data_IF_721759227760
#
_entry.id   IF_721759227760
#
_cell.length_a   1.000
_cell.length_b   1.000
_cell.length_c   1.000
_cell.angle_alpha   90.00
_cell.angle_beta   90.00
_cell.angle_gamma   90.00
#
_symmetry.space_group_name_H-M   'P 1'
#
loop_
_entity.id
_entity.type
_entity.pdbx_description
1 polymer ?
#
# COMPACT_ATOMS: atom_id res chain seq x y z
N UNK A 1 -2.92 11.16 -31.36
CA UNK A 1 -4.03 10.62 -31.05
C UNK A 1 -3.29 9.70 -29.78
N UNK A 2 -3.68 10.09 -28.56
CA UNK A 2 -3.89 9.36 -27.05
C UNK A 2 -5.30 8.73 -27.17
N UNK A 3 -5.03 7.57 -27.31
CA UNK A 3 -5.78 6.58 -26.62
C UNK A 3 -5.90 6.42 -25.40
N UNK A 4 -6.70 6.56 -24.65
CA UNK A 4 -6.53 6.74 -23.14
C UNK A 4 -7.41 5.54 -22.57
N UNK A 5 -6.88 4.15 -22.33
CA UNK A 5 -7.24 3.06 -21.98
C UNK A 5 -8.66 3.03 -20.96
N UNK A 6 -9.29 2.44 -21.53
CA UNK A 6 -10.88 2.20 -20.65
C UNK A 6 -10.58 1.40 -19.82
N UNK A 7 -9.27 0.75 -19.33
CA UNK A 7 -9.06 0.04 -18.09
C UNK A 7 -8.60 0.68 -16.77
N UNK A 8 -8.97 0.53 -15.61
CA UNK A 8 -8.31 1.63 -14.91
C UNK A 8 -6.60 0.67 -14.51
N UNK A 9 -6.42 -0.52 -14.88
CA UNK A 9 -5.32 -1.29 -14.63
C UNK A 9 -5.85 -2.31 -15.18
N UNK A 10 -4.66 -3.15 -15.23
CA UNK A 10 -4.15 -4.67 -16.15
C UNK A 10 -5.19 -5.66 -15.56
N UNK A 11 -5.54 -5.24 -13.90
CA UNK A 11 -6.81 -6.63 -13.78
C UNK A 11 -8.20 -6.27 -14.42
N UNK A 12 -8.81 -4.95 -14.28
CA UNK A 12 -9.86 -4.72 -15.20
C UNK A 12 -9.84 -5.28 -16.81
N UNK A 13 -8.38 -5.33 -17.38
CA UNK A 13 -8.37 -5.77 -18.70
C UNK A 13 -8.31 -7.64 -19.32
N UNK A 14 -7.69 -7.86 -17.87
CA UNK A 14 -7.49 -9.47 -17.65
C UNK A 14 -9.02 -9.93 -17.89
N UNK A 15 -10.16 -9.31 -16.58
CA UNK A 15 -11.78 -9.46 -16.48
C UNK A 15 -12.50 -9.26 -17.52
N UNK A 16 -11.80 -8.03 -18.66
CA UNK A 16 -12.78 -7.76 -19.76
C UNK A 16 -12.18 -8.73 -20.73
N UNK A 17 -11.20 -9.67 -20.80
CA UNK A 17 -10.84 -10.56 -22.27
C UNK A 17 -11.22 -11.84 -21.37
N UNK A 18 -10.83 -12.07 -20.37
CA UNK A 18 -11.28 -13.76 -20.16
C UNK A 18 -12.46 -14.20 -18.71
N UNK A 19 -13.57 -13.00 -18.57
CA UNK A 19 -14.67 -13.27 -17.56
C UNK A 19 -14.17 -12.76 -16.58
N UNK A 20 -15.34 -11.87 -15.91
CA UNK A 20 -15.21 -12.10 -14.06
C UNK A 20 -15.62 -13.74 -13.32
N UNK A 21 -14.97 -13.88 -12.57
CA UNK A 21 -15.09 -15.01 -11.57
C UNK A 21 -16.10 -14.53 -10.85
N UNK A 22 -17.02 -15.14 -11.34
CA UNK A 22 -18.49 -14.40 -10.00
C UNK A 22 -17.85 -14.68 -8.59
N UNK A 23 -17.42 -15.48 -8.02
CA UNK A 23 -16.92 -15.45 -6.38
C UNK A 23 -15.71 -14.70 -6.62
N UNK A 24 -15.39 -13.91 -7.14
CA UNK A 24 -13.95 -12.78 -6.72
C UNK A 24 -14.41 -11.69 -7.44
N UNK A 25 -15.59 -10.83 -7.25
CA UNK A 25 -15.77 -9.76 -8.07
C UNK A 25 -15.45 -8.32 -6.81
N UNK A 26 -14.19 -7.46 -7.64
CA UNK A 26 -13.42 -6.71 -7.23
C UNK A 26 -13.98 -5.38 -7.95
N UNK A 27 -15.11 -4.47 -6.97
CA UNK A 27 -15.63 -3.58 -7.22
C UNK A 27 -14.80 -2.77 -6.47
N UNK A 28 -14.27 -1.59 -7.27
CA UNK A 28 -13.81 -0.58 -6.46
C UNK A 28 -13.97 1.21 -7.07
N UNK A 29 -13.93 1.63 -5.47
CA UNK A 29 -14.14 3.43 -5.95
C UNK A 29 -12.88 4.14 -5.07
N UNK A 30 -12.34 5.27 -6.04
CA UNK A 30 -11.72 5.39 -5.59
C UNK A 30 -11.96 6.72 -4.74
N UNK A 31 -10.71 6.62 -3.32
CA UNK A 31 -11.20 7.56 -2.63
C UNK A 31 -9.87 8.22 -1.74
N UNK A 32 -9.73 9.19 -0.93
CA UNK A 32 -8.42 9.75 -0.21
C UNK A 32 -8.75 9.78 1.51
N UNK A 33 -7.64 9.49 2.02
CA UNK A 33 -7.41 10.35 3.52
C UNK A 33 -6.05 10.60 3.45
N UNK A 34 -6.26 11.83 4.65
CA UNK A 34 -4.72 12.21 4.94
C UNK A 34 -4.45 12.34 5.95
N UNK A 35 -3.02 11.90 6.40
CA UNK A 35 -2.31 11.69 7.50
C UNK A 35 -1.14 12.69 8.23
N UNK A 36 -0.93 12.78 9.55
CA UNK A 36 0.06 13.85 9.48
C UNK A 36 0.95 12.36 10.17
N UNK A 37 0.82 11.70 9.58
CA UNK A 37 2.22 9.92 9.51
C UNK A 37 2.11 9.45 8.40
N UNK A 38 3.22 8.59 8.34
CA UNK A 38 2.80 7.44 7.09
C UNK A 38 2.57 5.99 7.81
N UNK A 39 2.56 6.03 9.24
CA UNK A 39 2.06 4.36 10.13
C UNK A 39 0.48 5.03 10.62
N UNK A 40 -0.29 6.08 9.51
CA UNK A 40 -1.82 6.16 9.69
C UNK A 40 -2.54 6.39 10.73
N UNK A 41 -1.70 6.97 11.99
CA UNK A 41 -2.14 7.85 13.15
C UNK A 41 -2.71 9.29 12.73
N UNK A 42 -3.70 9.59 12.89
CA UNK A 42 -4.79 10.83 13.00
C UNK A 42 -5.01 10.77 11.59
N UNK A 43 -5.79 9.39 10.67
CA UNK A 43 -6.55 10.09 9.53
C UNK A 43 -7.34 10.80 9.35
N UNK A 44 -7.54 11.75 8.46
CA UNK A 44 -8.47 12.99 8.02
C UNK A 44 -9.26 12.35 6.60
N UNK A 45 -10.56 12.66 7.04
CA UNK A 45 -11.33 12.09 5.63
C UNK A 45 -10.75 13.57 4.63
N UNK A 46 -11.06 13.41 3.26
CA UNK A 46 -10.58 14.56 2.23
C UNK A 46 -11.51 15.42 2.41
N UNK A 47 -12.67 15.62 2.69
CA UNK A 47 -13.93 16.55 2.90
C UNK A 47 -13.38 17.36 3.87
N UNK A 48 -12.98 16.89 5.24
CA UNK A 48 -12.41 17.78 6.26
C UNK A 48 -10.94 18.63 5.96
N UNK A 49 -10.13 17.47 5.50
CA UNK A 49 -8.79 18.05 5.00
C UNK A 49 -9.02 19.50 3.85
N UNK A 50 -9.97 19.21 2.90
CA UNK A 50 -10.10 19.90 1.75
C UNK A 50 -10.98 21.30 2.53
N UNK A 51 -11.52 21.49 3.82
CA UNK A 51 -12.35 22.45 3.94
C UNK A 51 -11.62 23.16 5.38
N UNK A 52 -10.48 22.57 6.34
CA UNK A 52 -10.34 22.99 7.49
C UNK A 52 -8.10 23.35 7.25
N UNK A 53 -7.80 22.28 6.90
CA UNK A 53 -6.29 21.97 6.27
C UNK A 53 -5.73 22.52 4.76
N UNK A 54 -6.16 22.64 3.89
CA UNK A 54 -5.54 22.65 2.75
C UNK A 54 -5.20 23.92 2.31
N UNK A 55 -5.77 24.96 2.65
CA UNK A 55 -5.44 26.10 2.88
C UNK A 55 -3.90 26.45 3.36
N UNK A 56 -3.62 26.09 4.87
CA UNK A 56 -2.55 26.06 5.38
C UNK A 56 -1.49 24.79 5.50
N UNK A 57 -1.67 24.16 4.00
CA UNK A 57 -0.72 23.03 3.48
C UNK A 57 0.24 23.92 2.30
N UNK A 58 1.84 23.97 2.85
CA UNK A 58 2.61 24.12 1.92
C UNK A 58 3.19 22.74 1.17
N UNK A 59 2.33 22.42 -0.35
CA UNK A 59 2.65 21.82 -0.78
C UNK A 59 4.25 21.42 -1.30
N UNK A 60 4.14 20.21 -1.50
CA UNK A 60 5.65 19.57 -1.81
C UNK A 60 5.87 20.13 -3.50
N UNK A 61 7.35 20.90 -3.75
CA UNK A 61 7.24 21.83 -5.12
C UNK A 61 8.54 21.19 -5.70
N UNK A 62 9.48 20.07 -4.99
CA UNK A 62 9.98 19.73 -5.35
C UNK A 62 10.31 18.87 -6.47
N UNK A 63 11.16 18.21 -7.34
CA UNK A 63 11.21 17.16 -8.72
C UNK A 63 11.86 15.99 -7.46
N UNK A 64 12.02 14.72 -8.10
CA UNK A 64 12.78 13.57 -7.75
C UNK A 64 12.65 13.25 -6.63
N UNK A 65 11.12 12.50 -6.24
CA UNK A 65 10.67 11.96 -5.37
C UNK A 65 10.26 10.67 -5.20
N UNK A 66 10.23 10.18 -3.91
CA UNK A 66 10.09 8.73 -3.26
C UNK A 66 8.58 8.60 -2.86
N UNK A 67 8.02 7.71 -3.70
CA UNK A 67 6.41 7.12 -3.19
C UNK A 67 6.08 5.75 -3.06
N UNK A 68 5.30 5.61 -2.16
CA UNK A 68 5.26 3.70 -1.90
C UNK A 68 3.61 3.50 -2.94
N UNK A 69 3.15 2.25 -3.46
CA UNK A 69 2.37 1.81 -3.92
C UNK A 69 2.60 0.63 -3.19
N UNK A 70 1.12 -0.05 -2.46
CA UNK A 70 0.60 -1.04 -2.42
C UNK A 70 -0.12 -1.74 -3.48
N UNK A 71 -0.11 -3.15 -4.11
CA UNK A 71 -1.26 -3.97 -4.96
C UNK A 71 -1.13 -5.27 -3.98
N UNK A 72 -2.15 -5.36 -3.87
CA UNK A 72 -2.17 -6.79 -2.70
C UNK A 72 -1.19 -5.85 -1.49
N UNK A 73 -0.91 -7.17 -1.12
CA UNK A 73 -0.05 -6.91 -0.20
C UNK A 73 1.59 -6.54 -0.13
N UNK A 74 1.86 -6.50 -1.51
CA UNK A 74 3.62 -5.99 -2.28
C UNK A 74 3.24 -4.92 -2.47
N UNK A 75 4.26 -4.98 -2.01
CA UNK A 75 4.71 -3.02 -1.59
C UNK A 75 5.93 -2.65 -3.21
N UNK A 76 5.75 -1.47 -3.49
CA UNK A 76 5.90 -0.87 -4.55
C UNK A 76 6.65 0.09 -4.46
N UNK A 77 8.23 0.58 -4.61
CA UNK A 77 8.85 2.20 -4.24
C UNK A 77 8.49 2.49 -6.15
N UNK A 78 7.89 3.68 -5.78
CA UNK A 78 7.81 4.59 -6.76
C UNK A 78 9.05 5.69 -6.89
N UNK A 79 9.58 6.18 -8.18
CA UNK A 79 10.22 7.17 -8.16
C UNK A 79 10.30 7.71 -9.33
N UNK A 80 9.34 9.24 -8.83
CA UNK A 80 9.02 10.47 -9.74
C UNK A 80 10.36 11.09 -9.83
N UNK A 81 10.72 10.89 -10.92
CA UNK A 81 11.99 11.93 -11.64
C UNK A 81 11.12 13.19 -12.41
N UNK A 82 12.32 14.04 -12.86
CA UNK A 82 11.44 14.72 -13.84
C UNK A 82 10.96 14.89 -15.44
N UNK A 83 11.38 13.72 -16.08
CA UNK A 83 11.56 12.98 -17.11
C UNK A 83 10.56 11.22 -17.21
N UNK A 84 11.18 10.73 -15.92
CA UNK A 84 10.31 9.47 -16.47
C UNK A 84 9.55 9.08 -14.72
N UNK A 85 8.74 7.82 -14.31
CA UNK A 85 8.26 7.51 -12.93
C UNK A 85 9.21 6.20 -13.46
N UNK A 86 10.15 6.04 -12.76
CA UNK A 86 10.40 4.24 -12.38
C UNK A 86 10.26 3.69 -10.96
N UNK A 87 10.46 2.82 -10.92
CA UNK A 87 10.11 1.61 -10.08
C UNK A 87 11.66 0.49 -9.24
N UNK A 88 11.47 0.31 -8.40
CA UNK A 88 12.03 -0.62 -7.87
C UNK A 88 12.65 -1.54 -8.64
N UNK A 89 11.90 -2.28 -10.36
CA UNK A 89 12.41 -3.14 -10.75
C UNK A 89 13.20 -2.36 -11.86
N UNK A 90 13.37 -1.07 -12.23
CA UNK A 90 13.75 -0.41 -12.82
C UNK A 90 15.50 0.08 -11.77
N UNK A 91 15.64 -0.61 -10.92
CA UNK A 91 16.79 -0.14 -10.53
C UNK A 91 17.80 -1.10 -10.59
N UNK A 92 19.56 -0.75 -11.17
CA UNK A 92 20.45 -1.58 -12.00
C UNK A 92 20.92 -2.24 -10.72
N UNK A 93 21.09 -1.83 -9.47
CA UNK A 93 22.20 -2.07 -8.33
C UNK A 93 20.92 -1.82 -7.28
N UNK A 94 20.90 -3.17 -6.53
CA UNK A 94 20.25 -3.54 -6.17
C UNK A 94 20.46 -3.05 -4.58
N UNK A 95 21.60 -2.35 -4.53
CA UNK A 95 22.48 -2.10 -3.28
C UNK A 95 22.35 -0.50 -3.06
N UNK A 96 21.67 0.42 -3.89
CA UNK A 96 21.44 1.66 -4.20
C UNK A 96 19.60 1.92 -3.29
N UNK A 97 19.03 1.00 -3.22
CA UNK A 97 17.90 0.33 -2.31
C UNK A 97 18.47 0.40 -0.84
N UNK A 98 19.57 -0.42 -0.57
CA UNK A 98 19.86 -0.62 1.04
C UNK A 98 20.67 0.49 1.53
N UNK A 99 21.17 1.22 0.61
CA UNK A 99 22.16 2.50 1.19
C UNK A 99 21.37 3.70 2.16
N UNK A 100 21.79 4.12 3.40
CA UNK A 100 22.00 4.81 3.84
C UNK A 100 21.16 5.97 3.18
N UNK A 101 20.54 6.01 3.77
CA UNK A 101 19.95 8.17 3.61
C UNK A 101 21.12 8.83 4.04
N UNK A 102 21.35 9.99 3.07
CA UNK A 102 22.35 11.32 3.35
C UNK A 102 20.75 12.02 4.16
N UNK A 103 21.23 12.38 5.41
CA UNK A 103 20.25 13.75 5.89
C UNK A 103 21.12 14.70 5.53
N UNK A 104 20.52 15.82 4.68
CA UNK A 104 20.55 16.96 4.27
C UNK A 104 19.26 18.11 5.26
N UNK A 105 20.38 19.57 5.71
CA UNK A 105 19.31 20.52 5.36
C UNK A 105 19.26 21.14 4.16
N UNK A 106 18.09 22.02 3.92
CA UNK A 106 18.01 23.09 2.90
C UNK A 106 18.23 24.35 3.56
N UNK A 107 19.10 24.93 3.20
CA UNK A 107 18.92 26.17 3.33
C UNK A 107 18.91 26.81 2.22
N UNK A 108 17.78 27.55 2.22
CA UNK A 108 16.82 28.95 1.37
C UNK A 108 17.44 30.13 1.74
N UNK A 109 18.14 30.31 1.07
CA UNK A 109 19.43 32.35 1.53
C UNK A 109 18.11 32.88 0.95
N UNK A 110 17.45 32.94 0.21
CA UNK A 110 16.45 34.05 -0.54
C UNK A 110 15.25 34.24 0.44
N UNK A 111 15.03 33.01 1.31
CA UNK A 111 13.78 33.69 2.59
C UNK A 111 14.01 33.27 3.89
N UNK A 112 14.74 33.38 3.98
CA UNK A 112 15.93 32.91 5.88
C UNK A 112 14.99 31.37 6.47
N UNK A 113 15.03 30.56 5.82
CA UNK A 113 13.65 29.35 6.40
C UNK A 113 14.36 28.33 5.78
N UNK A 114 14.65 28.11 6.95
CA UNK A 114 15.09 26.31 7.77
C UNK A 114 14.25 25.42 7.00
N UNK A 115 14.48 24.72 5.45
CA UNK A 115 13.21 23.68 4.95
C UNK A 115 13.92 22.49 5.66
N UNK A 116 13.37 21.77 6.15
CA UNK A 116 12.94 20.26 6.32
C UNK A 116 14.52 19.35 5.85
N UNK A 117 14.13 18.37 6.96
CA UNK A 117 14.59 17.00 7.26
C UNK A 117 14.22 16.27 5.85
N UNK A 118 14.62 16.50 4.76
CA UNK A 118 14.42 15.48 3.66
C UNK A 118 15.77 14.65 3.39
N UNK A 119 15.12 13.07 3.16
CA UNK A 119 16.45 12.33 3.41
C UNK A 119 16.11 12.51 2.10
N UNK A 120 17.71 11.72 1.05
CA UNK A 120 17.88 11.18 -0.40
C UNK A 120 18.74 10.16 -0.10
N UNK A 121 18.37 9.48 -1.43
CA UNK A 121 19.09 8.54 -1.60
C UNK A 121 19.62 8.80 -3.44
N UNK A 122 20.55 8.51 -4.04
CA UNK A 122 21.29 8.30 -5.07
C UNK A 122 21.03 6.98 -5.46
N UNK A 123 19.86 7.00 -6.66
CA UNK A 123 20.31 6.02 -7.16
C UNK A 123 20.29 5.39 -9.03
N UNK A 124 20.96 4.98 -9.24
CA UNK A 124 21.10 4.36 -11.00
C UNK A 124 19.70 3.70 -11.41
N UNK A 125 19.54 4.00 -11.96
CA UNK A 125 18.67 2.83 -13.11
C UNK A 125 19.06 2.46 -14.40
N UNK A 126 18.24 1.14 -14.82
CA UNK A 126 18.19 0.23 -15.64
C UNK A 126 18.90 1.23 -17.41
N UNK A 127 18.51 2.21 -17.60
CA UNK A 127 18.91 3.28 -18.59
C UNK A 127 19.76 4.06 -18.15
N UNK A 128 20.87 4.11 -17.38
CA UNK A 128 22.14 4.61 -16.99
C UNK A 128 22.06 5.84 -16.25
N UNK A 129 20.63 6.16 -16.01
CA UNK A 129 20.42 7.58 -15.47
C UNK A 129 20.65 7.40 -13.73
N UNK A 130 21.15 8.66 -13.61
CA UNK A 130 21.25 8.66 -12.10
C UNK A 130 20.46 9.85 -11.27
N UNK A 131 19.88 9.62 -10.23
CA UNK A 131 18.85 10.59 -9.50
C UNK A 131 19.17 10.65 -8.13
N UNK A 132 19.25 11.84 -7.49
CA UNK A 132 18.95 11.70 -6.23
C UNK A 132 17.77 11.65 -5.84
N UNK A 133 16.80 10.72 -5.24
CA UNK A 133 15.94 10.82 -5.46
C UNK A 133 15.18 11.38 -3.33
N UNK A 134 14.96 12.23 -3.20
CA UNK A 134 14.19 12.44 -1.77
C UNK A 134 13.01 11.88 -1.39
N UNK A 135 12.83 11.64 -0.22
CA UNK A 135 12.24 10.76 0.08
C UNK A 135 12.49 11.05 1.85
N UNK A 136 10.73 10.91 2.07
CA UNK A 136 10.23 11.21 4.08
C UNK A 136 10.06 9.85 4.73
N UNK A 137 10.32 8.78 3.56
CA UNK A 137 10.15 7.07 4.38
C UNK A 137 11.50 6.54 4.78
N UNK A 138 12.17 6.64 5.98
CA UNK A 138 13.35 6.62 6.93
C UNK A 138 13.47 5.22 6.67
N UNK A 139 13.41 4.69 5.95
CA UNK A 139 13.63 2.76 6.04
C UNK A 139 14.81 2.62 4.94
N UNK A 140 15.70 1.63 5.50
CA UNK A 140 15.91 0.58 4.28
C UNK A 140 14.81 0.11 3.20
N UNK A 141 15.10 0.40 2.03
CA UNK A 141 14.08 0.32 1.26
C UNK A 141 14.06 -1.08 0.54
N UNK A 142 15.04 -2.07 0.59
CA UNK A 142 15.37 -2.97 0.30
C UNK A 142 14.63 -4.06 1.48
N UNK A 143 14.96 -3.97 2.31
CA UNK A 143 14.41 -4.46 3.71
C UNK A 143 12.70 -4.43 3.61
N UNK A 144 12.27 -3.10 3.50
CA UNK A 144 10.90 -2.53 2.95
C UNK A 144 9.63 -3.26 2.11
N UNK A 145 10.38 -4.04 0.95
CA UNK A 145 10.16 -4.97 0.16
C UNK A 145 9.27 -6.10 0.47
N UNK A 146 9.77 -6.45 1.87
CA UNK A 146 10.09 -7.35 2.56
C UNK A 146 7.99 -7.62 3.45
N UNK A 147 8.33 -6.29 3.33
CA UNK A 147 6.46 -5.87 4.32
C UNK A 147 5.70 -5.83 3.80
N UNK A 148 4.60 -6.62 4.51
CA UNK A 148 3.53 -6.91 4.71
C UNK A 148 2.72 -5.16 4.94
N UNK A 149 1.77 -5.11 4.75
CA UNK A 149 0.62 -4.26 5.40
C UNK A 149 0.93 -3.87 7.15
N UNK A 150 0.48 -5.03 7.28
CA UNK A 150 1.04 -4.31 9.13
C UNK A 150 2.15 -4.29 9.44
N UNK A 151 3.13 -4.95 8.58
CA UNK A 151 4.70 -4.85 9.20
C UNK A 151 4.71 -3.50 8.78
N UNK A 152 4.71 -2.34 8.09
CA UNK A 152 4.51 -1.31 7.35
C UNK A 152 3.99 -0.59 8.19
N UNK A 153 2.96 -0.43 8.71
CA UNK A 153 2.43 0.38 10.04
C UNK A 153 3.07 0.44 11.21
N UNK A 154 4.00 -0.44 11.45
CA UNK A 154 4.72 -0.78 12.59
C UNK A 154 3.86 -0.56 14.17
N UNK A 155 2.54 -0.32 13.89
CA UNK A 155 1.20 -0.41 14.88
C UNK A 155 0.71 -1.78 15.11
N UNK A 156 0.54 -2.51 15.70
CA UNK A 156 -0.10 -3.53 16.07
C UNK A 156 -1.56 -3.67 16.41
N UNK A 157 -2.04 -2.55 16.83
CA UNK A 157 -3.57 -2.22 17.02
C UNK A 157 -4.55 -1.89 15.94
N UNK A 158 -3.80 -1.82 14.75
CA UNK A 158 -5.05 -1.10 13.67
C UNK A 158 -5.84 -2.44 13.66
N UNK A 159 -7.00 -1.73 13.16
CA UNK A 159 -8.55 -2.89 13.04
C UNK A 159 -8.37 -3.50 12.11
N UNK A 160 -9.14 -4.81 12.02
CA UNK A 160 -8.83 -5.20 11.17
C UNK A 160 -10.13 -5.23 9.82
N UNK A 161 -10.82 -4.35 9.64
CA UNK A 161 -11.33 -4.35 8.79
C UNK A 161 -11.37 -2.22 8.92
N UNK A 162 -10.15 -1.95 8.93
CA UNK A 162 -9.37 -1.29 8.54
C UNK A 162 -9.15 -0.71 7.06
N UNK A 163 -9.68 0.05 6.52
CA UNK A 163 -9.62 0.26 5.35
C UNK A 163 -8.28 0.03 4.52
N UNK A 164 -6.91 0.33 5.49
CA UNK A 164 -5.78 0.27 4.51
C UNK A 164 -5.65 -1.34 4.57
N UNK A 165 -6.37 -2.39 5.44
CA UNK A 165 -5.62 -3.47 5.46
C UNK A 165 -6.52 -4.46 4.51
N UNK A 166 -8.06 -3.75 4.24
CA UNK A 166 -8.82 -4.39 3.05
C UNK A 166 -9.27 -3.61 1.87
N UNK A 167 -8.11 -2.72 1.32
CA UNK A 167 -8.39 -2.22 0.23
C UNK A 167 -7.49 -2.33 -1.18
N UNK A 168 -7.34 -3.44 -2.02
CA UNK A 168 -6.36 -4.32 -2.72
C UNK A 168 -5.25 -3.14 -3.19
N UNK A 169 -5.40 -1.87 -3.55
CA UNK A 169 -4.65 -1.08 -3.77
C UNK A 169 -4.24 0.57 -3.12
N UNK A 170 -3.46 0.65 -3.10
CA UNK A 170 -3.09 1.92 -2.07
C UNK A 170 -1.64 2.82 -2.61
N UNK A 171 -1.62 3.75 -2.74
CA UNK A 171 -0.73 5.06 -3.10
C UNK A 171 -1.01 5.59 -1.98
N UNK A 172 0.69 6.00 -1.06
CA UNK A 172 1.20 6.83 -0.03
C UNK A 172 2.25 8.04 -0.73
N UNK A 173 1.42 8.74 -0.57
CA UNK A 173 1.84 10.49 -1.53
C UNK A 173 2.83 11.13 0.16
N UNK A 174 3.79 11.89 -0.20
CA UNK A 174 4.03 12.94 0.50
C UNK A 174 3.34 14.38 -0.08
N UNK A 175 2.64 14.94 0.31
CA UNK A 175 1.79 16.12 -0.32
C UNK A 175 2.98 17.04 0.78
N UNK A 176 3.07 17.36 1.82
CA UNK A 176 3.84 18.65 2.10
C UNK A 176 3.85 18.41 3.44
N UNK A 177 3.89 20.00 3.94
CA UNK A 177 3.54 19.98 5.63
C UNK A 177 2.59 21.74 5.72
N UNK A 178 1.96 21.32 7.01
CA UNK A 178 1.43 22.39 7.82
C UNK A 178 2.09 23.36 7.76
N UNK A 179 1.57 24.87 7.36
CA UNK A 179 2.36 25.80 7.83
C UNK A 179 1.08 26.67 8.45
N UNK A 180 1.32 26.57 9.46
CA UNK A 180 0.17 27.22 10.52
C UNK A 180 0.93 28.55 11.52
N UNK A 181 0.12 29.22 11.72
CA UNK A 181 0.62 30.50 12.36
C UNK A 181 0.27 30.37 13.96
N UNK A 182 -0.36 29.19 14.13
CA UNK A 182 -0.62 28.88 15.48
C UNK A 182 0.77 27.73 15.88
N UNK A 183 1.02 27.77 16.57
CA UNK A 183 1.70 26.92 17.52
C UNK A 183 2.36 25.22 16.70
N UNK A 184 2.54 24.14 17.87
CA UNK A 184 3.17 23.42 17.56
C UNK A 184 2.94 22.24 16.67
N UNK A 185 2.10 22.46 15.76
CA UNK A 185 1.84 21.34 14.47
C UNK A 185 2.41 22.18 13.41
N UNK A 186 3.28 23.57 13.31
CA UNK A 186 3.50 24.30 12.21
C UNK A 186 4.29 22.99 12.07
N UNK A 187 5.11 22.40 10.67
CA UNK A 187 6.30 21.76 9.73
C UNK A 187 6.08 20.39 10.37
N UNK A 188 4.84 19.86 10.50
CA UNK A 188 4.18 18.35 10.48
C UNK A 188 4.15 18.38 9.24
N UNK A 189 4.58 16.94 8.66
CA UNK A 189 4.29 15.98 7.34
C UNK A 189 2.56 16.00 7.19
N UNK A 190 2.54 15.98 5.85
CA UNK A 190 1.04 15.42 5.61
C UNK A 190 1.43 14.47 4.40
N UNK A 191 0.62 13.63 4.70
CA UNK A 191 0.51 12.24 3.82
C UNK A 191 -0.85 12.06 3.30
N UNK A 192 -0.60 11.59 2.13
CA UNK A 192 -1.99 11.30 1.52
C UNK A 192 -2.10 9.95 0.92
N UNK A 193 -3.44 8.80 1.20
CA UNK A 193 -3.07 7.86 1.04
C UNK A 193 -4.29 7.86 -0.42
N UNK A 194 -4.26 7.41 -0.87
CA UNK A 194 -5.08 7.40 -2.33
C UNK A 194 -5.68 5.73 -2.50
N UNK A 195 -6.46 5.55 -1.93
CA UNK A 195 -7.31 4.47 -2.33
C UNK A 195 -7.75 3.81 -3.20
N UNK A 196 -6.98 2.77 -4.13
CA UNK A 196 -7.99 2.20 -5.22
C UNK A 196 -7.39 3.12 -6.29
N UNK A 197 -6.26 3.36 -6.59
CA UNK A 197 -5.75 4.59 -7.46
C UNK A 197 -5.68 4.22 -8.98
N UNK A 198 -5.97 4.90 -10.20
CA UNK A 198 -5.98 4.24 -11.29
C UNK A 198 -4.45 3.98 -12.04
N UNK A 199 -4.40 3.23 -11.58
CA UNK A 199 -2.80 3.01 -12.23
C UNK A 199 -2.33 3.50 -13.71
N UNK A 200 -3.00 3.78 -14.76
CA UNK A 200 -3.19 3.77 -15.64
C UNK A 200 -3.16 5.20 -15.61
N UNK A 201 -3.32 6.06 -14.81
CA UNK A 201 -3.07 7.67 -14.65
C UNK A 201 -1.80 7.96 -13.81
N UNK A 202 -0.91 6.80 -13.33
CA UNK A 202 0.21 7.17 -12.79
C UNK A 202 1.46 7.63 -13.78
N UNK A 203 1.02 6.91 -14.84
CA UNK A 203 2.12 6.84 -16.07
C UNK A 203 3.16 5.56 -15.38
N UNK A 204 2.92 4.63 -14.61
CA UNK A 204 3.71 3.53 -14.08
C UNK A 204 3.67 2.62 -15.18
N UNK A 205 4.90 2.37 -15.72
CA UNK A 205 4.48 0.27 -16.00
C UNK A 205 4.78 -0.24 -15.20
N UNK A 206 3.80 -1.38 -14.89
CA UNK A 206 4.36 -2.53 -13.95
C UNK A 206 3.61 -3.64 -14.92
N UNK A 207 4.52 -5.04 -14.35
CA UNK A 207 4.22 -6.29 -15.41
C UNK A 207 2.62 -6.62 -15.93
N UNK A 208 1.90 -6.74 -15.85
CA UNK A 208 0.31 -6.86 -16.50
C UNK A 208 -0.02 -8.42 -15.71
N UNK A 209 1.24 -9.64 -15.49
CA UNK A 209 0.51 -10.64 -14.58
C UNK A 209 1.16 -10.83 -13.07
N UNK A 210 1.67 -9.44 -13.10
CA UNK A 210 2.14 -8.92 -11.56
C UNK A 210 1.31 -8.35 -10.86
N UNK A 211 0.69 -7.51 -11.67
CA UNK A 211 -0.38 -6.73 -11.01
C UNK A 211 -2.04 -7.63 -10.54
N UNK A 212 -2.23 -8.48 -11.34
CA UNK A 212 -2.62 -9.71 -11.82
C UNK A 212 -2.87 -10.59 -10.91
N UNK A 213 -1.49 -10.99 -10.87
CA UNK A 213 -1.27 -12.17 -9.38
C UNK A 213 -1.61 -11.61 -8.18
N UNK A 214 -1.14 -11.03 -7.48
CA UNK A 214 -1.04 -9.96 -6.86
C UNK A 214 -2.51 -9.25 -5.82
N UNK A 215 -3.42 -9.08 -7.15
CA UNK A 215 -4.79 -8.46 -6.62
C UNK A 215 -5.17 -9.97 -6.36
N UNK A 216 -5.37 -11.14 -7.28
CA UNK A 216 -5.94 -12.00 -7.34
C UNK A 216 -5.97 -13.20 -5.57
N UNK A 217 -4.43 -12.79 -5.24
CA UNK A 217 -3.73 -13.36 -3.98
C UNK A 217 -4.59 -12.99 -2.79
N UNK A 218 -4.01 -11.29 -2.81
CA UNK A 218 -4.73 -10.87 -2.03
C UNK A 218 -6.54 -10.74 -1.46
N UNK A 219 -7.23 -10.84 -2.81
CA UNK A 219 -8.70 -11.03 -2.78
C UNK A 219 -9.15 -12.57 -2.65
N UNK A 220 -8.38 -13.58 -2.73
CA UNK A 220 -8.57 -14.91 -2.80
C UNK A 220 -8.19 -15.09 -0.90
N UNK A 221 -6.84 -13.97 -0.20
CA UNK A 221 -7.24 -14.63 0.89
C UNK A 221 -7.90 -13.81 2.03
N UNK A 222 -8.17 -12.76 1.39
CA UNK A 222 -9.56 -12.39 1.98
C UNK A 222 -11.09 -12.74 1.69
N UNK A 223 -11.07 -13.87 0.97
CA UNK A 223 -12.49 -14.74 1.32
C UNK A 223 -12.24 -15.14 1.82
N UNK A 224 -11.36 -16.50 2.12
CA UNK A 224 -10.51 -17.73 2.58
C UNK A 224 -10.45 -17.19 4.54
N UNK A 225 -10.40 -15.95 4.88
CA UNK A 225 -10.52 -15.45 5.94
C UNK A 225 -12.15 -14.93 6.26
N UNK A 226 -13.05 -14.76 5.48
CA UNK A 226 -14.14 -14.72 5.82
C UNK A 226 -15.46 -16.12 5.78
N UNK A 227 -14.85 -16.69 4.90
CA UNK A 227 -14.84 -18.11 4.59
C UNK A 227 -14.71 -19.38 5.97
N UNK A 228 -14.99 -18.57 7.33
CA UNK A 228 -15.00 -19.63 8.33
C UNK A 228 -16.08 -20.28 8.29
N UNK A 229 -15.28 -22.12 8.08
CA UNK A 229 -16.73 -23.30 7.38
C UNK A 229 -17.39 -22.81 8.50
N UNK A 230 -18.48 -23.21 7.61
CA UNK A 230 -19.98 -23.45 9.10
C UNK A 230 -19.43 -24.36 9.96
N UNK A 231 -19.84 -23.92 11.55
CA UNK A 231 -19.55 -25.12 12.59
C UNK A 231 -20.35 -26.52 12.37
N UNK A 232 -19.88 -27.25 11.43
CA UNK A 232 -20.13 -28.74 11.29
C UNK A 232 -20.70 -29.04 12.71
N UNK A 233 -22.00 -29.78 12.61
CA UNK A 233 -21.58 -30.48 14.12
C UNK A 233 -21.42 -31.91 14.19
N UNK A 234 -20.64 -32.19 14.94
CA UNK A 234 -19.83 -33.58 15.31
C UNK A 234 -20.36 -34.75 14.78
N UNK A 235 -21.79 -34.39 15.04
CA UNK A 235 -22.73 -35.98 13.84
C UNK A 235 -22.11 -35.75 12.52
N UNK A 236 -22.45 -34.37 11.92
CA UNK A 236 -22.09 -34.34 10.49
C UNK A 236 -20.71 -34.25 9.78
N UNK A 237 -19.50 -34.30 10.52
CA UNK A 237 -18.31 -34.75 10.77
C UNK A 237 -18.15 -36.01 10.68
N UNK A 238 -18.74 -36.62 11.45
CA UNK A 238 -18.66 -37.98 11.59
C UNK A 238 -19.41 -38.79 10.32
N UNK A 239 -20.27 -38.55 9.92
CA UNK A 239 -20.83 -38.92 8.72
C UNK A 239 -20.48 -38.13 7.15
N UNK A 240 -19.56 -37.19 6.89
CA UNK A 240 -18.90 -37.06 6.11
C UNK A 240 -18.12 -37.47 6.13
N UNK A 241 -17.19 -38.29 6.96
CA UNK A 241 -15.88 -38.82 7.04
C UNK A 241 -16.19 -40.48 6.51
N UNK A 242 -17.41 -40.85 6.17
CA UNK A 242 -18.06 -42.03 6.40
C UNK A 242 -18.29 -43.19 7.55
N UNK A 243 -17.91 -42.61 8.64
CA UNK A 243 -18.59 -43.05 9.64
C UNK A 243 -19.70 -43.41 10.37
N UNK A 244 -20.31 -44.70 10.47
CA UNK A 244 -21.66 -44.92 11.53
C UNK A 244 -21.92 -44.06 12.60
N UNK A 245 -22.33 -43.10 13.09
CA UNK A 245 -23.04 -42.52 14.04
C UNK A 245 -23.55 -43.52 15.51
N UNK A 246 -23.79 -44.80 14.82
CA UNK A 246 -24.71 -45.75 15.59
C UNK A 246 -23.37 -47.00 16.32
N UNK A 247 -22.16 -47.14 15.67
CA UNK A 247 -21.14 -47.48 15.87
C UNK A 247 -20.29 -47.48 16.36
N UNK A 248 -19.83 -47.11 17.50
CA UNK A 248 -18.08 -47.06 18.28
C UNK A 248 -17.59 -48.12 18.48
N UNK A 249 -16.06 -48.07 17.87
CA UNK A 249 -14.98 -48.74 17.34
C UNK A 249 -15.00 -49.32 18.90
N UNK A 250 -14.79 -48.27 19.74
CA UNK A 250 -14.71 -48.49 21.35
C UNK A 250 -15.05 -49.42 21.67
N UNK A 251 -14.50 -51.00 22.49
CA UNK A 251 -14.92 -51.43 23.24
C UNK A 251 -15.69 -51.27 24.69
N UNK A 252 -17.08 -51.36 25.02
CA UNK A 252 -17.54 -51.40 26.39
C UNK A 252 -17.14 -51.45 27.04
N UNK A 253 -15.66 -50.98 27.63
CA UNK A 253 -15.10 -51.61 29.50
C UNK A 253 -16.06 -51.23 30.45
N UNK A 254 -16.22 -52.14 30.71
CA UNK A 254 -17.12 -53.02 32.23
C UNK A 254 -16.58 -52.25 33.17
N UNK A 255 -17.21 -50.99 33.46
CA UNK A 255 -17.05 -50.51 35.01
C UNK A 255 -16.64 -51.82 35.94
N UNK A 256 -15.56 -51.37 36.21
CA UNK A 256 -15.24 -52.66 37.50
C UNK A 256 -15.95 -51.80 38.97
N UNK A 257 -17.03 -52.96 39.46
CA UNK A 257 -17.58 -52.46 40.91
C UNK A 257 -16.44 -52.44 41.78
#
# INVERSE_FOLDING_TARGET
>A
MKIISKFKDFYDYKVAKYGVDEKLVYTRKTYCEYSYSYDIFNRVSEKEFNKNLKDNVSLLKENNFHEILFIGEKLIHLFFTENKLYTHFDVKYKEDLSKYYSSGWWYYKEENVYSNFVNHKEITFNDDKKYIINTTFKYDWLDLLSYNRRRFLSNKNIDENDIFLNEPTILIEYIGRLNSKKGWINGTPIYKFTYNPYLSKLGVYIDEDYIWQSLVEFLSNKRSEKEISPEVSNENKILSKGFDLKTSFRPNMKKKK
#
